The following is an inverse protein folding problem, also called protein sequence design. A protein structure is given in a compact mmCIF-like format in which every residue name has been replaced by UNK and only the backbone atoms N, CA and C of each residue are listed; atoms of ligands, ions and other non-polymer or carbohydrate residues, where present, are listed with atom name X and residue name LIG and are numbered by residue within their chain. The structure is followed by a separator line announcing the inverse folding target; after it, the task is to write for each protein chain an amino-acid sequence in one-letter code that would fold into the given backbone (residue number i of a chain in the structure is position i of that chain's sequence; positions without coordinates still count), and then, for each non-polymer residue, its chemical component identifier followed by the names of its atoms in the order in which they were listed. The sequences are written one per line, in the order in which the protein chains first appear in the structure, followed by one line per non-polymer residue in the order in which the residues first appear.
data_IF_553139839287
#
_entry.id   IF_553139839287
#
_cell.length_a   1.000
_cell.length_b   1.000
_cell.length_c   1.000
_cell.angle_alpha   90.00
_cell.angle_beta   90.00
_cell.angle_gamma   90.00
#
_symmetry.space_group_name_H-M   'P 1'
#
loop_
_entity.id
_entity.type
_entity.pdbx_description
1 polymer ?
#
# COMPACT_ATOMS: atom_id res chain seq x y z
N UNK A 1 48.53 -23.19 -23.49
CA UNK A 1 48.33 -22.07 -24.18
C UNK A 1 47.32 -21.48 -23.83
N UNK A 2 47.28 -19.57 -23.70
CA UNK A 2 47.16 -18.74 -23.06
C UNK A 2 45.39 -17.47 -23.98
N UNK A 3 44.75 -17.58 -23.87
CA UNK A 3 43.38 -17.08 -23.83
C UNK A 3 42.77 -16.46 -24.86
N UNK A 4 41.70 -16.28 -25.36
CA UNK A 4 40.38 -15.11 -24.16
C UNK A 4 39.00 -15.36 -24.55
N UNK A 5 38.51 -15.13 -24.00
CA UNK A 5 36.76 -14.86 -23.76
C UNK A 5 35.90 -14.89 -24.77
N UNK A 6 34.92 -15.25 -24.30
CA UNK A 6 33.52 -14.36 -24.99
C UNK A 6 32.60 -14.45 -23.72
N UNK A 7 31.77 -13.29 -23.66
CA UNK A 7 31.07 -13.04 -22.33
C UNK A 7 29.07 -13.07 -22.58
N UNK A 8 28.52 -13.66 -21.39
CA UNK A 8 27.45 -13.62 -21.77
C UNK A 8 27.04 -13.50 -19.87
N UNK A 9 27.03 -12.83 -19.36
CA UNK A 9 26.33 -12.53 -18.15
C UNK A 9 25.20 -12.51 -18.07
N UNK A 10 24.31 -13.55 -18.02
CA UNK A 10 23.06 -14.25 -18.04
C UNK A 10 22.91 -13.84 -16.39
N UNK A 11 23.03 -12.52 -15.58
CA UNK A 11 22.60 -12.37 -14.00
C UNK A 11 21.26 -12.74 -14.26
N UNK A 12 20.98 -13.80 -13.73
CA UNK A 12 19.92 -14.82 -13.42
C UNK A 12 19.78 -14.03 -11.99
N UNK A 13 18.95 -13.02 -11.66
CA UNK A 13 18.11 -12.41 -10.49
C UNK A 13 17.18 -13.22 -10.10
N UNK A 14 18.18 -14.83 -9.71
CA UNK A 14 16.55 -15.44 -8.77
C UNK A 14 16.99 -14.76 -7.40
N UNK A 15 15.77 -13.63 -7.40
CA UNK A 15 15.71 -13.13 -6.28
C UNK A 15 14.32 -14.53 -5.77
N UNK A 16 14.94 -15.14 -4.40
CA UNK A 16 14.26 -15.87 -3.54
C UNK A 16 13.51 -15.59 -2.65
N UNK A 17 12.44 -15.95 -3.44
CA UNK A 17 11.15 -15.15 -2.60
C UNK A 17 10.58 -15.75 -1.63
N UNK A 18 11.24 -16.68 -0.92
CA UNK A 18 10.56 -17.55 0.07
C UNK A 18 11.07 -16.88 1.73
N UNK A 19 10.40 -15.43 1.50
CA UNK A 19 10.26 -14.39 2.53
C UNK A 19 8.92 -13.70 2.59
N UNK A 20 8.28 -13.61 1.85
CA UNK A 20 6.99 -13.11 2.57
C UNK A 20 5.50 -13.89 2.47
N UNK A 21 5.78 -14.86 3.04
CA UNK A 21 4.99 -16.24 3.36
C UNK A 21 4.82 -16.12 5.34
N UNK A 22 5.64 -15.63 5.89
CA UNK A 22 5.13 -15.73 7.27
C UNK A 22 4.49 -14.95 7.81
N UNK A 23 3.32 -15.21 8.28
CA UNK A 23 2.48 -14.81 9.29
C UNK A 23 0.85 -13.61 8.70
N UNK A 24 0.76 -14.19 7.74
CA UNK A 24 -0.61 -13.68 7.92
C UNK A 24 -1.97 -14.57 7.89
N UNK A 25 -2.53 -13.97 8.93
CA UNK A 25 -3.90 -15.29 9.62
C UNK A 25 -4.21 -15.33 8.10
N UNK A 26 -5.16 -16.83 8.02
CA UNK A 26 -6.31 -16.90 6.74
C UNK A 26 -7.11 -16.07 6.40
N UNK A 27 -8.11 -15.92 7.88
CA UNK A 27 -9.18 -15.39 7.73
C UNK A 27 -9.12 -14.00 7.36
N UNK A 28 -7.68 -13.11 7.20
CA UNK A 28 -7.69 -11.85 6.62
C UNK A 28 -7.11 -11.82 5.33
N UNK A 29 -6.66 -12.70 4.84
CA UNK A 29 -6.34 -12.64 3.42
C UNK A 29 -7.12 -12.36 1.97
N UNK A 30 -8.56 -12.85 2.33
CA UNK A 30 -9.64 -12.02 1.45
C UNK A 30 -9.88 -10.92 1.39
N UNK A 31 -9.30 -9.75 2.36
CA UNK A 31 -9.91 -8.45 2.33
C UNK A 31 -8.23 -8.01 2.09
N UNK A 32 -7.44 -8.87 1.66
CA UNK A 32 -5.79 -7.90 1.05
C UNK A 32 -5.71 -7.52 -0.23
N UNK A 33 -6.54 -7.78 -1.29
CA UNK A 33 -6.11 -7.88 -2.37
C UNK A 33 -5.42 -6.33 -2.61
N UNK A 34 -4.30 -6.16 -3.08
CA UNK A 34 -3.39 -4.45 -3.52
C UNK A 34 -4.48 -4.21 -4.69
N UNK A 35 -5.44 -3.13 -4.43
CA UNK A 35 -6.16 -2.86 -5.68
C UNK A 35 -5.10 -1.29 -6.36
N UNK A 36 -4.10 -0.82 -5.49
CA UNK A 36 -3.76 0.61 -6.11
C UNK A 36 -2.17 0.89 -5.03
N UNK A 37 -1.43 1.12 -5.73
CA UNK A 37 -0.38 1.83 -4.65
C UNK A 37 0.50 3.07 -5.66
N UNK A 38 0.91 4.00 -4.58
CA UNK A 38 1.50 5.11 -4.95
C UNK A 38 2.61 5.57 -3.92
N UNK A 39 3.67 7.00 -4.80
CA UNK A 39 4.45 7.64 -3.74
C UNK A 39 3.65 9.00 -3.24
N UNK A 40 3.55 9.61 -2.41
CA UNK A 40 3.46 11.04 -2.28
C UNK A 40 4.94 12.01 -2.18
N UNK A 41 5.00 12.63 -2.38
CA UNK A 41 5.38 13.74 -1.67
C UNK A 41 5.89 14.60 -0.49
N UNK A 42 4.57 14.60 -0.45
CA UNK A 42 4.09 14.97 1.16
C UNK A 42 4.61 13.83 2.37
N UNK A 43 4.93 14.11 3.50
CA UNK A 43 5.11 13.58 4.51
C UNK A 43 3.70 12.66 4.50
N UNK A 44 3.76 11.96 5.79
CA UNK A 44 2.72 10.75 5.80
C UNK A 44 1.28 11.36 6.59
N UNK A 45 2.11 12.20 7.89
CA UNK A 45 0.93 12.78 8.39
C UNK A 45 -0.20 13.70 7.04
N UNK A 46 0.47 14.80 6.52
CA UNK A 46 -0.18 15.42 5.82
C UNK A 46 -0.94 15.04 4.96
N UNK A 47 -0.27 13.29 4.15
CA UNK A 47 -0.79 12.63 3.38
C UNK A 47 -2.03 11.90 3.66
N UNK A 48 -2.11 11.27 4.71
CA UNK A 48 -3.26 10.60 5.43
C UNK A 48 -4.54 11.78 5.79
N UNK A 49 -4.19 13.13 6.42
CA UNK A 49 -5.05 14.24 6.36
C UNK A 49 -5.82 14.66 5.12
N UNK A 50 -5.42 14.47 3.58
CA UNK A 50 -5.56 15.16 2.54
C UNK A 50 -6.44 13.94 2.45
N UNK A 51 -5.76 12.31 2.04
CA UNK A 51 -7.03 11.63 1.55
C UNK A 51 -8.10 11.13 2.77
N UNK A 52 -7.69 11.56 4.25
CA UNK A 52 -9.54 11.60 4.67
C UNK A 52 -10.08 12.67 4.14
N UNK A 53 -9.63 13.97 3.99
CA UNK A 53 -10.62 14.91 3.81
C UNK A 53 -11.08 14.49 1.95
N UNK A 54 -10.91 13.64 1.38
CA UNK A 54 -10.97 13.36 0.11
C UNK A 54 -11.89 12.04 0.21
N UNK A 55 -11.93 10.95 1.69
CA UNK A 55 -12.77 9.65 1.34
C UNK A 55 -13.76 10.04 1.92
N UNK A 56 -14.06 11.47 3.26
CA UNK A 56 -15.03 11.70 4.01
C UNK A 56 -16.66 11.36 3.26
N UNK A 57 -16.11 12.33 1.81
CA UNK A 57 -17.73 12.74 1.42
C UNK A 57 -18.17 11.34 1.08
N UNK A 58 -17.15 10.68 0.51
CA UNK A 58 -17.15 8.80 0.19
C UNK A 58 -18.13 7.96 0.85
N UNK A 59 -17.66 8.08 2.39
CA UNK A 59 -17.64 7.27 3.55
C UNK A 59 -18.22 7.57 4.79
N UNK A 60 -19.06 7.24 5.09
CA UNK A 60 -19.42 8.17 6.56
C UNK A 60 -18.78 7.39 7.56
N UNK A 61 -17.63 6.51 7.76
CA UNK A 61 -17.24 5.82 8.50
C UNK A 61 -15.54 5.77 8.30
N UNK A 62 -14.89 6.53 8.82
CA UNK A 62 -13.37 6.43 8.55
C UNK A 62 -12.49 5.93 9.67
N UNK A 63 -11.95 4.92 9.60
CA UNK A 63 -10.72 5.19 11.17
C UNK A 63 -9.52 5.05 10.45
N UNK A 64 -8.55 5.73 11.31
CA UNK A 64 -7.21 5.92 11.35
C UNK A 64 -6.45 5.35 12.41
N UNK A 65 -5.60 4.67 11.80
CA UNK A 65 -4.88 3.71 13.08
C UNK A 65 -3.38 4.11 12.73
N UNK A 66 -2.37 3.81 13.78
CA UNK A 66 -1.12 3.63 13.75
C UNK A 66 -0.42 2.56 13.82
N UNK A 67 -0.35 1.77 12.69
CA UNK A 67 0.61 0.36 13.11
C UNK A 67 1.90 0.02 13.59
N UNK A 68 2.74 1.07 13.49
CA UNK A 68 3.97 1.67 13.98
C UNK A 68 4.02 3.03 14.01
N UNK A 69 5.72 3.05 14.36
CA UNK A 69 5.97 4.98 14.53
C UNK A 69 5.71 5.53 13.49
N UNK A 70 6.19 4.96 12.41
CA UNK A 70 6.48 5.45 11.17
C UNK A 70 5.24 5.75 10.30
N UNK A 71 4.45 4.42 10.28
CA UNK A 71 3.13 4.24 9.07
C UNK A 71 2.04 5.07 10.45
N UNK A 72 0.95 5.00 8.92
CA UNK A 72 -0.13 5.19 9.31
C UNK A 72 -1.31 4.59 8.72
N UNK A 73 -2.71 4.32 8.74
CA UNK A 73 -3.54 3.07 8.32
C UNK A 73 -4.59 3.92 7.98
N UNK A 74 -5.44 4.28 7.22
CA UNK A 74 -6.86 4.60 7.12
C UNK A 74 -7.63 3.73 6.04
N UNK A 75 -8.80 3.32 7.32
CA UNK A 75 -9.70 2.61 6.72
C UNK A 75 -11.26 3.17 6.65
N UNK A 76 -12.32 2.56 5.69
CA UNK A 76 -13.30 3.09 4.72
C UNK A 76 -13.99 1.22 5.83
N UNK A 77 -14.96 1.60 6.79
CA UNK A 77 -16.13 0.47 7.19
C UNK A 77 -17.04 0.15 6.79
N UNK A 78 -17.31 -0.92 6.19
CA UNK A 78 -19.25 -1.02 5.32
C UNK A 78 -19.90 -0.74 6.49
N UNK A 79 -20.72 0.03 5.97
CA UNK A 79 -22.04 -0.20 7.24
C UNK A 79 -23.26 -1.28 7.39
N UNK A 80 -22.67 -2.27 7.09
CA UNK A 80 -22.97 -3.86 7.15
C UNK A 80 -22.15 -3.68 8.51
N UNK A 81 -20.83 -3.67 9.17
CA UNK A 81 -20.42 -4.15 10.22
C UNK A 81 -19.95 -5.09 9.89
N UNK A 82 -19.69 -6.00 8.49
CA UNK A 82 -18.87 -7.03 8.46
C UNK A 82 -17.09 -6.40 7.90
N UNK A 83 -16.64 -5.74 8.92
CA UNK A 83 -15.20 -5.44 8.72
C UNK A 83 -15.43 -4.28 7.83
N UNK A 84 -13.84 -4.29 7.47
CA UNK A 84 -13.20 -2.63 6.37
C UNK A 84 -13.45 -3.34 4.81
N UNK A 85 -13.64 -2.38 4.18
CA UNK A 85 -14.01 -2.53 2.48
C UNK A 85 -12.65 -2.15 2.15
N UNK A 86 -12.24 -0.93 2.78
CA UNK A 86 -10.78 -0.05 1.97
C UNK A 86 -10.11 0.06 2.81
N UNK A 87 -8.81 -0.03 2.82
CA UNK A 87 -8.00 -0.04 3.47
C UNK A 87 -6.25 0.67 2.79
N UNK A 88 -6.16 1.77 3.60
CA UNK A 88 -5.01 2.64 2.92
C UNK A 88 -3.67 2.17 3.84
N UNK A 89 -3.11 1.45 3.82
CA UNK A 89 -1.42 1.50 4.75
C UNK A 89 0.09 2.80 3.73
N UNK A 90 -0.39 3.67 4.85
CA UNK A 90 1.44 4.70 4.62
C UNK A 90 2.79 4.28 5.04
N UNK A 91 3.60 4.41 4.77
CA UNK A 91 4.99 4.37 5.55
C UNK A 91 5.76 4.90 4.94
N UNK A 92 6.86 5.43 5.50
CA UNK A 92 8.28 5.69 4.68
C UNK A 92 8.67 5.37 3.88
N UNK A 93 8.81 5.67 2.40
CA UNK A 93 9.47 4.98 1.20
C UNK A 93 10.79 6.09 1.21
N UNK A 94 11.85 5.70 1.08
CA UNK A 94 13.57 6.14 0.55
C UNK A 94 13.47 6.12 -1.05
N UNK A 95 12.06 5.32 -1.82
CA UNK A 95 12.41 5.73 -3.03
C UNK A 95 11.69 7.01 -3.90
N UNK A 96 10.14 7.40 -2.81
CA UNK A 96 9.33 8.01 -2.84
C UNK A 96 10.04 9.29 -2.04
N UNK A 97 11.05 9.52 -1.56
CA UNK A 97 11.53 10.34 -0.95
C UNK A 97 10.89 10.61 0.58
N UNK A 98 9.73 10.50 0.48
CA UNK A 98 8.66 11.00 1.64
C UNK A 98 7.73 9.56 2.13
N UNK A 99 6.66 9.64 1.15
CA UNK A 99 5.35 8.94 1.83
C UNK A 99 5.19 7.75 0.91
N UNK A 100 5.33 6.44 1.00
CA UNK A 100 4.58 5.35 -0.03
C UNK A 100 3.77 5.06 0.97
N UNK A 101 2.86 4.36 -0.07
CA UNK A 101 1.59 3.88 0.19
C UNK A 101 0.93 2.36 -0.33
N UNK A 102 -0.09 2.03 -0.02
CA UNK A 102 -0.41 0.97 -0.58
C UNK A 102 -1.87 0.43 -0.31
N UNK A 103 -3.27 0.51 -0.99
CA UNK A 103 -4.46 0.28 -1.31
C UNK A 103 -5.09 -0.70 -1.20
N UNK A 104 -5.35 -1.27 -0.42
CA UNK A 104 -6.24 -2.94 -0.34
C UNK A 104 -7.68 -2.56 0.03
N UNK A 105 -8.64 -3.61 -1.18
CA UNK A 105 -9.97 -4.02 -1.08
C UNK A 105 -10.43 -4.34 -2.20
N UNK A 106 -11.53 -4.49 -2.58
CA UNK A 106 -12.36 -4.42 -3.43
C UNK A 106 -12.55 -4.11 -4.78
N UNK A 107 -13.24 -3.94 -6.11
CA UNK A 107 -13.17 -3.03 -7.10
C UNK A 107 -13.86 -2.03 -7.16
N UNK A 108 -14.79 -1.92 -5.68
CA UNK A 108 -15.83 -0.80 -6.00
C UNK A 108 -14.23 0.24 -4.45
N UNK A 109 -13.42 -0.14 -4.57
CA UNK A 109 -11.99 0.83 -3.81
C UNK A 109 -11.49 1.76 -4.79
N UNK A 110 -11.80 1.56 -6.38
CA UNK A 110 -10.88 2.51 -7.56
C UNK A 110 -11.43 3.72 -7.16
N UNK A 111 -12.17 4.36 -6.74
CA UNK A 111 -12.79 5.78 -6.40
C UNK A 111 -11.91 6.13 -5.51
N UNK A 112 -11.13 5.18 -4.42
CA UNK A 112 -10.58 5.80 -3.67
C UNK A 112 -9.09 5.84 -3.75
N UNK A 113 -8.69 5.06 -4.83
CA UNK A 113 -7.78 4.99 -5.75
C UNK A 113 -7.49 6.35 -5.83
N UNK A 114 -8.22 6.94 -7.27
CA UNK A 114 -7.82 7.91 -7.64
C UNK A 114 -8.20 9.03 -6.92
N UNK A 115 -9.04 9.37 -5.65
CA UNK A 115 -8.92 10.01 -4.07
C UNK A 115 -7.70 10.41 -3.70
N UNK A 116 -7.07 9.12 -3.77
CA UNK A 116 -5.77 9.10 -3.18
C UNK A 116 -4.13 9.91 -4.01
N UNK A 117 -4.37 9.51 -5.29
CA UNK A 117 -3.17 9.69 -6.15
C UNK A 117 -3.65 11.35 -5.89
N UNK A 118 -4.40 11.78 -5.97
CA UNK A 118 -4.74 13.35 -6.19
C UNK A 118 -4.41 14.05 -4.58
N UNK A 119 -3.41 13.43 -3.70
CA UNK A 119 -2.90 13.60 -2.27
C UNK A 119 -1.12 13.61 -2.54
N UNK A 120 -0.64 13.42 -3.86
CA UNK A 120 0.45 13.78 -3.65
C UNK A 120 0.85 15.21 -4.31
#
# INVERSE_FOLDING_TARGET
MKFPALASSAATCALVLTGCAAAMDDNNLMKNVPVGSGTSHLEIYPFIECVKAKWAPQAGRLRQYTPDADGQVLAVRSASGSGDDVLLYAQPSPAARNTGYTIYGDIAAARYVSAAHACD
#
